data_IF_194281901122
#
_entry.id   IF_194281901122
#
_cell.length_a   1.000
_cell.length_b   1.000
_cell.length_c   1.000
_cell.angle_alpha   90.00
_cell.angle_beta   90.00
_cell.angle_gamma   90.00
#
_symmetry.space_group_name_H-M   'P 1'
#
loop_
_entity.id
_entity.type
_entity.pdbx_description
1 polymer ?
#
# COMPACT_ATOMS: atom_id res chain seq x y z
N UNK A 1 -13.43 10.41 -10.41
CA UNK A 1 -12.90 10.59 -9.53
C UNK A 1 -12.93 9.62 -9.04
N UNK A 2 -11.77 8.80 -8.56
CA UNK A 2 -11.32 7.34 -7.72
C UNK A 2 -12.01 7.99 -6.23
N UNK A 3 -12.97 6.25 -5.51
CA UNK A 3 -13.64 6.44 -4.43
C UNK A 3 -12.65 6.70 -3.22
N UNK A 4 -12.48 7.97 -2.67
CA UNK A 4 -12.37 7.58 -1.30
C UNK A 4 -12.06 6.57 -0.39
N UNK A 5 -13.64 6.31 -0.13
CA UNK A 5 -13.20 5.30 0.82
C UNK A 5 -12.74 4.23 0.30
N UNK A 6 -12.72 3.85 -0.99
CA UNK A 6 -11.52 2.55 -1.50
C UNK A 6 -10.55 2.98 -0.91
N UNK A 7 -9.84 4.02 -1.20
CA UNK A 7 -8.09 4.24 -0.72
C UNK A 7 -8.01 4.65 0.30
N UNK A 8 -9.04 5.08 1.62
CA UNK A 8 -8.94 4.88 3.17
C UNK A 8 -8.90 3.41 3.66
N UNK A 9 -9.71 2.95 2.86
CA UNK A 9 -9.82 1.42 3.34
C UNK A 9 -8.15 0.76 3.10
N UNK A 10 -7.38 0.75 1.71
CA UNK A 10 -6.49 0.04 1.84
C UNK A 10 -5.33 0.75 2.77
N UNK A 11 -5.33 2.16 2.89
CA UNK A 11 -4.13 2.71 3.33
C UNK A 11 -4.25 2.77 4.87
N UNK A 12 -5.42 2.50 5.19
CA UNK A 12 -5.70 1.97 7.11
C UNK A 12 -5.06 0.60 6.99
N UNK A 13 -5.65 -0.38 5.95
CA UNK A 13 -5.36 -1.61 6.34
C UNK A 13 -3.86 -1.77 6.38
N UNK A 14 -2.74 -1.26 5.39
CA UNK A 14 -1.51 -1.31 4.81
C UNK A 14 -0.86 -0.77 6.23
N UNK A 15 -0.94 0.66 6.56
CA UNK A 15 -0.78 1.24 8.35
C UNK A 15 -1.20 0.16 9.49
N UNK A 16 -1.96 -0.88 9.34
CA UNK A 16 -2.26 -1.56 10.30
C UNK A 16 -1.25 -2.89 10.09
N UNK A 17 -0.75 -3.24 9.00
CA UNK A 17 0.41 -4.01 8.72
C UNK A 17 1.56 -3.26 8.93
N UNK A 18 1.88 -2.14 8.62
CA UNK A 18 3.42 -1.66 9.75
C UNK A 18 3.63 -1.55 10.93
N UNK A 19 2.49 -1.39 11.38
CA UNK A 19 2.35 -1.34 12.98
C UNK A 19 2.73 -2.68 13.68
N UNK A 20 2.14 -3.81 12.66
CA UNK A 20 2.43 -5.23 13.10
C UNK A 20 3.87 -5.58 13.21
N UNK A 21 4.38 -5.24 12.04
CA UNK A 21 5.90 -5.33 11.72
C UNK A 21 6.77 -5.00 12.10
N UNK A 22 6.16 -3.59 12.97
CA UNK A 22 7.21 -3.07 14.07
C UNK A 22 7.11 -3.62 15.16
N UNK A 23 5.84 -4.20 15.66
CA UNK A 23 6.24 -5.65 16.87
C UNK A 23 6.62 -7.06 16.50
N UNK A 24 7.55 -6.79 15.44
CA UNK A 24 7.90 -8.00 15.13
C UNK A 24 7.32 -8.99 14.27
N UNK A 25 5.79 -8.83 14.01
CA UNK A 25 5.08 -9.97 13.31
C UNK A 25 5.65 -10.16 11.76
N UNK A 26 5.80 -11.65 11.82
CA UNK A 26 5.86 -12.06 9.77
C UNK A 26 4.80 -11.67 9.68
N UNK A 27 4.78 -10.67 8.30
CA UNK A 27 3.19 -10.64 7.52
C UNK A 27 3.72 -10.69 6.32
N UNK A 28 4.37 -11.56 5.72
CA UNK A 28 5.21 -10.96 4.02
C UNK A 28 4.54 -11.75 3.33
N UNK A 29 3.71 -13.01 3.94
CA UNK A 29 2.81 -13.62 3.12
C UNK A 29 1.04 -13.09 2.90
N UNK A 30 0.31 -12.63 3.89
CA UNK A 30 -0.21 -11.42 4.50
C UNK A 30 -0.15 -10.11 3.09
N UNK A 31 0.76 -9.75 3.25
CA UNK A 31 1.44 -8.46 2.64
C UNK A 31 1.57 -8.78 1.30
N UNK A 32 1.87 -9.97 0.85
CA UNK A 32 1.27 -10.12 -0.58
C UNK A 32 0.24 -10.14 -1.35
N UNK A 33 -0.10 -11.47 -0.16
CA UNK A 33 -1.71 -11.38 -0.48
C UNK A 33 -2.72 -10.02 -0.96
N UNK A 34 -2.60 -8.90 0.15
CA UNK A 34 -2.83 -8.24 0.16
C UNK A 34 -2.60 -6.69 -1.06
N UNK A 35 -1.38 -6.83 -1.44
CA UNK A 35 -1.17 -6.18 -2.35
C UNK A 35 -1.48 -6.73 -3.96
N UNK A 36 -2.03 -8.09 -4.03
CA UNK A 36 -2.88 -8.59 -5.25
C UNK A 36 -4.62 -8.79 -5.15
N UNK A 37 -5.05 -8.55 -3.66
CA UNK A 37 -6.30 -7.99 -3.79
C UNK A 37 -6.16 -6.52 -3.88
N UNK A 38 -5.89 -6.14 -3.52
CA UNK A 38 -5.36 -4.35 -4.22
C UNK A 38 -5.59 -3.92 -5.61
N UNK A 39 -4.68 -4.65 -6.13
CA UNK A 39 -5.08 -4.30 -7.65
C UNK A 39 -5.56 -4.77 -8.11
N UNK A 40 -6.01 -6.46 -8.15
CA UNK A 40 -7.45 -6.59 -8.43
C UNK A 40 -8.93 -6.28 -7.94
N UNK A 41 -8.89 -5.26 -7.10
CA UNK A 41 -9.84 -4.48 -6.81
C UNK A 41 -10.30 -3.13 -7.26
N UNK A 42 -8.80 -2.74 -7.74
CA UNK A 42 -8.51 -1.01 -8.11
C UNK A 42 -9.21 -1.67 -9.80
N UNK A 43 -8.32 -2.45 -10.38
CA UNK A 43 -9.39 -3.27 -11.40
C UNK A 43 -10.77 -3.13 -11.68
N UNK A 44 -11.19 -3.59 -10.97
CA UNK A 44 -12.97 -3.62 -11.09
C UNK A 44 -13.26 -2.44 -10.32
N UNK A 45 -12.57 -1.73 -9.63
CA UNK A 45 -13.18 -0.15 -9.11
C UNK A 45 -13.13 0.71 -10.85
N UNK A 46 -11.63 0.63 -11.32
CA UNK A 46 -11.41 1.40 -12.68
C UNK A 46 -12.62 0.99 -13.54
N UNK A 47 -12.93 0.07 -14.01
CA UNK A 47 -13.63 -0.52 -14.78
C UNK A 47 -15.34 -0.60 -14.79
N UNK A 48 -15.73 0.11 -13.22
CA UNK A 48 -17.21 -0.17 -13.17
C UNK A 48 -17.33 1.21 -12.38
N UNK A 49 -16.46 2.28 -12.24
CA UNK A 49 -16.95 3.97 -11.86
C UNK A 49 -15.68 4.56 -12.29
N UNK A 50 -14.66 4.53 -12.16
CA UNK A 50 -13.47 5.72 -12.61
C UNK A 50 -12.05 5.05 -12.72
N UNK A 51 -11.68 5.70 -13.45
CA UNK A 51 -10.13 5.43 -13.45
C UNK A 51 -8.91 5.87 -12.33
N UNK A 52 -7.97 4.55 -12.37
CA UNK A 52 -6.87 5.38 -11.30
C UNK A 52 -6.82 5.07 -9.95
N UNK A 53 -8.06 4.67 -9.27
CA UNK A 53 -8.09 4.12 -7.76
C UNK A 53 -6.65 3.20 -7.43
N UNK A 54 -5.86 2.51 -8.27
CA UNK A 54 -4.72 2.15 -7.81
C UNK A 54 -3.51 2.99 -7.38
N UNK A 55 -3.04 4.07 -8.22
CA UNK A 55 -2.54 5.19 -8.52
C UNK A 55 -2.85 5.70 -7.45
N UNK A 56 -4.32 6.41 -6.93
CA UNK A 56 -4.31 6.80 -5.83
C UNK A 56 -4.44 6.62 -4.64
N UNK A 57 -4.63 4.97 -4.74
CA UNK A 57 -3.61 4.33 -2.99
C UNK A 57 -2.15 4.69 -3.22
N UNK A 58 -1.89 4.41 -4.24
CA UNK A 58 -0.27 4.40 -4.51
C UNK A 58 0.30 5.99 -3.43
N UNK A 59 -0.33 7.62 -4.17
CA UNK A 59 0.16 8.22 -3.63
C UNK A 59 -0.68 8.95 -2.50
N UNK A 60 -1.67 8.02 -2.04
CA UNK A 60 -1.92 8.63 -0.67
C UNK A 60 -0.93 7.51 0.27
N UNK A 61 -0.50 6.13 -0.55
CA UNK A 61 0.56 5.45 0.48
C UNK A 61 1.64 6.62 1.06
N UNK A 62 2.41 6.69 -0.40
CA UNK A 62 3.72 7.85 -0.24
C UNK A 62 3.35 9.22 0.80
N UNK A 63 1.98 9.71 0.56
CA UNK A 63 1.91 11.00 1.49
C UNK A 63 1.56 10.20 3.08
N UNK A 64 1.27 9.35 3.09
CA UNK A 64 0.97 9.34 4.46
C UNK A 64 2.72 8.45 5.26
N UNK A 65 3.47 8.20 4.27
CA UNK A 65 4.68 7.49 4.57
C UNK A 65 5.64 8.83 5.16
N UNK A 66 5.27 9.85 4.69
CA UNK A 66 5.96 11.12 5.21
C UNK A 66 5.37 11.84 6.24
N UNK A 67 4.03 11.82 6.60
CA UNK A 67 3.42 12.04 7.84
C UNK A 67 3.92 11.90 8.84
N UNK A 68 3.60 10.65 9.05
CA UNK A 68 4.23 9.34 9.98
C UNK A 68 5.71 9.84 10.57
N UNK A 69 6.63 9.80 9.16
CA UNK A 69 8.44 10.14 9.82
C UNK A 69 7.97 11.70 11.02
N UNK A 70 6.89 12.85 10.51
CA UNK A 70 7.15 14.26 11.05
C UNK A 70 6.28 14.04 11.87
N UNK A 71 5.19 13.35 12.72
CA UNK A 71 4.45 12.96 13.48
C UNK A 71 4.60 11.81 14.62
N UNK A 72 6.08 11.19 14.47
CA UNK A 72 7.01 10.33 15.52
C UNK A 72 6.46 10.45 16.95
N UNK A 73 5.56 9.46 17.39
CA UNK A 73 4.43 9.98 19.06
C UNK A 73 5.59 9.36 19.89
N UNK A 74 5.62 10.32 20.82
CA UNK A 74 5.60 9.66 22.22
C UNK A 74 6.30 8.61 22.86
N UNK A 75 5.34 7.70 22.55
CA UNK A 75 4.84 6.25 23.33
C UNK A 75 5.65 5.26 22.83
N UNK A 76 6.88 4.80 22.17
CA UNK A 76 7.54 4.29 22.02
C UNK A 76 9.04 4.30 22.95
N UNK A 77 9.84 3.62 23.18
CA UNK A 77 11.17 3.35 23.74
C UNK A 77 12.03 4.10 22.91
N UNK A 78 12.02 3.79 21.25
CA UNK A 78 12.30 4.90 20.04
C UNK A 78 11.34 5.17 18.99
N UNK A 79 10.82 6.63 19.21
CA UNK A 79 9.82 6.65 18.52
C UNK A 79 10.07 7.36 16.97
N UNK A 80 11.77 7.21 16.99
CA UNK A 80 12.36 8.05 15.77
C UNK A 80 12.40 6.43 15.25
N UNK A 81 13.03 5.91 15.38
CA UNK A 81 13.29 4.47 14.50
C UNK A 81 12.05 3.56 14.17
N UNK A 82 10.81 3.76 15.18
CA UNK A 82 9.49 3.22 15.08
C UNK A 82 8.99 4.05 13.35
N UNK A 83 9.03 5.04 13.58
CA UNK A 83 8.69 5.80 12.38
C UNK A 83 9.07 5.88 10.89
N UNK A 84 10.65 5.47 11.50
CA UNK A 84 11.17 5.28 9.72
C UNK A 84 10.81 3.99 9.13
N UNK A 85 10.91 2.72 10.21
CA UNK A 85 10.31 1.31 10.06
C UNK A 85 9.00 1.24 9.20
N UNK A 86 8.36 2.82 9.45
CA UNK A 86 6.79 2.17 8.72
C UNK A 86 7.01 3.41 7.42
N UNK A 87 7.75 4.51 7.56
CA UNK A 87 7.93 4.21 6.22
C UNK A 87 8.52 3.88 5.21
N UNK A 88 9.76 3.01 6.07
CA UNK A 88 9.97 2.31 4.77
C UNK A 88 9.09 1.43 4.30
N UNK A 89 8.28 0.70 4.99
CA UNK A 89 7.42 -0.25 4.80
C UNK A 89 6.27 -0.05 4.29
N UNK A 90 5.62 1.56 4.38
CA UNK A 90 4.68 2.17 3.56
C UNK A 90 5.19 1.96 2.19
N UNK A 91 6.29 2.99 2.14
CA UNK A 91 7.09 3.06 0.67
C UNK A 91 7.07 1.85 -0.06
N UNK A 92 7.78 0.89 0.70
CA UNK A 92 8.18 -0.58 -0.24
C UNK A 92 6.75 -1.18 -0.70
N UNK A 93 5.60 -0.68 0.12
CA UNK A 93 4.06 -1.29 -0.66
C UNK A 93 3.91 -0.17 -2.10
N UNK A 94 4.11 0.84 -1.46
CA UNK A 94 3.84 1.26 -2.83
C UNK A 94 4.53 0.80 -3.79
N UNK A 95 5.73 1.16 -3.71
CA UNK A 95 6.75 0.35 -4.82
C UNK A 95 6.18 -1.03 -5.42
N UNK A 96 5.58 -1.31 -4.33
CA UNK A 96 5.39 -3.37 -5.08
C UNK A 96 3.80 -3.00 -6.00
N UNK A 97 3.24 -1.72 -5.41
CA UNK A 97 2.21 -1.49 -6.16
C UNK A 97 2.09 -0.94 -7.72
N UNK A 98 3.32 -0.27 -7.37
CA UNK A 98 3.59 0.34 -8.46
C UNK A 98 4.31 -0.02 -9.56
N UNK A 99 5.11 -1.51 -9.34
CA UNK A 99 6.01 -2.44 -10.12
C UNK A 99 4.72 -3.50 -11.11
N UNK A 100 3.45 -3.12 -10.70
CA UNK A 100 2.56 -3.78 -11.70
C UNK A 100 1.30 -2.87 -12.71
N UNK A 101 1.88 -1.92 -12.26
CA UNK A 101 1.77 -0.47 -13.39
C UNK A 101 2.38 -0.47 -14.31
N UNK A 102 3.85 -0.75 -13.98
CA UNK A 102 5.14 -1.13 -15.36
C UNK A 102 5.12 -2.65 -16.08
N UNK A 103 3.86 -3.87 -15.35
CA UNK A 103 4.26 -4.83 -16.17
C UNK A 103 2.25 -5.08 -16.47
N UNK A 104 1.89 -4.79 -17.35
CA UNK A 104 0.17 -5.19 -17.99
C UNK A 104 0.60 -6.03 -18.80
N UNK A 105 1.89 -6.15 -19.59
CA UNK A 105 2.00 -6.62 -21.07
C UNK A 105 2.20 -7.95 -20.75
N UNK A 106 2.74 -8.68 -19.86
CA UNK A 106 3.36 -10.00 -19.81
C UNK A 106 2.38 -11.05 -19.59
N UNK A 107 1.05 -11.25 -19.28
CA UNK A 107 -0.48 -11.90 -19.13
C UNK A 107 -0.76 -12.23 -20.33
N UNK A 108 -0.71 -11.57 -21.22
CA UNK A 108 -1.80 -12.28 -22.77
C UNK A 108 -1.32 -12.87 -23.57
N UNK A 109 -0.04 -13.44 -23.64
CA UNK A 109 0.78 -14.05 -24.87
C UNK A 109 0.87 -15.81 -24.37
N UNK A 110 -0.03 -16.35 -24.31
CA UNK A 110 -0.29 -17.86 -24.20
C UNK A 110 -1.61 -17.90 -24.74
N UNK A 111 -2.36 -17.73 -25.85
CA UNK A 111 -3.03 -18.27 -26.87
C UNK A 111 -2.46 -19.29 -28.15
N UNK A 112 -2.16 -20.41 -28.33
CA UNK A 112 -2.49 -21.53 -29.34
C UNK A 112 -2.72 -22.77 -28.35
#
# INVERSE_FOLDING_TARGET
MPEEQFIQMYVRDFATMASRVEAGSDIEAQLNKRISETRSHAALMDARKAEGHLAAVIERLRSEAKKDASQAVKNTPDPIAAAARRQEFLVRVADMLDSELAEPEKRGAARF
#
